data_IF_764464229144
#
_entry.id   IF_764464229144
#
_cell.length_a   1.000
_cell.length_b   1.000
_cell.length_c   1.000
_cell.angle_alpha   90.00
_cell.angle_beta   90.00
_cell.angle_gamma   90.00
#
_symmetry.space_group_name_H-M   'P 1'
#
loop_
_entity.id
_entity.type
_entity.pdbx_description
1 polymer ?
#
# COMPACT_ATOMS: atom_id res chain seq x y z
N UNK A 1 11.74 2.33 36.50
CA UNK A 1 11.55 0.95 35.77
C UNK A 1 11.49 1.06 34.54
N UNK A 2 12.34 0.11 33.86
CA UNK A 2 12.79 0.00 32.60
C UNK A 2 12.06 -0.03 31.48
N UNK A 3 11.17 0.59 30.54
CA UNK A 3 10.89 0.61 29.94
C UNK A 3 11.75 -0.61 28.46
N UNK A 4 11.87 -1.42 27.55
CA UNK A 4 12.77 -1.65 26.79
C UNK A 4 12.35 -1.11 25.69
N UNK A 5 13.35 -0.22 25.49
CA UNK A 5 13.60 0.81 24.80
C UNK A 5 14.57 1.29 23.39
N UNK A 6 14.39 0.81 22.15
CA UNK A 6 15.03 1.33 20.74
C UNK A 6 16.65 2.16 21.15
N UNK A 7 17.43 1.48 20.58
CA UNK A 7 18.91 2.74 20.68
C UNK A 7 18.66 2.53 18.98
N UNK A 8 19.90 3.69 18.98
CA UNK A 8 20.30 3.97 17.64
C UNK A 8 21.78 4.18 17.81
N UNK A 9 22.71 3.47 17.03
CA UNK A 9 23.93 3.88 17.00
C UNK A 9 24.31 5.49 16.44
N UNK A 10 25.47 5.93 17.32
CA UNK A 10 25.80 6.86 16.70
C UNK A 10 26.42 6.57 15.52
N UNK A 11 25.61 6.55 14.00
CA UNK A 11 26.18 6.10 12.89
C UNK A 11 25.55 5.22 11.83
N UNK A 12 24.44 4.69 12.81
CA UNK A 12 23.74 3.98 11.82
C UNK A 12 22.51 4.80 11.36
N UNK A 13 21.83 4.26 9.99
CA UNK A 13 20.46 5.33 9.42
C UNK A 13 19.67 4.60 10.27
N UNK A 14 18.27 5.20 10.15
CA UNK A 14 16.87 4.49 10.41
C UNK A 14 16.72 3.29 9.86
N UNK A 15 15.89 2.17 10.64
CA UNK A 15 15.26 1.29 9.62
C UNK A 15 14.16 1.54 8.65
N UNK A 16 14.69 1.05 7.44
CA UNK A 16 13.96 1.55 6.44
C UNK A 16 12.85 0.74 5.79
N UNK A 17 11.54 0.49 5.55
CA UNK A 17 10.89 -0.18 4.76
C UNK A 17 11.55 -0.77 3.11
N UNK A 18 11.80 -2.63 3.89
CA UNK A 18 11.72 -3.20 2.78
C UNK A 18 11.17 -3.23 1.40
N UNK A 19 10.21 -2.75 1.25
CA UNK A 19 9.89 -2.66 0.17
C UNK A 19 9.70 -1.52 -0.56
N UNK A 20 9.60 -0.14 -0.08
CA UNK A 20 9.81 1.05 -0.30
C UNK A 20 11.12 2.17 -0.25
N UNK A 21 11.68 1.58 0.26
CA UNK A 21 13.00 1.82 0.97
C UNK A 21 13.06 3.40 2.05
N UNK A 22 11.87 3.73 2.13
CA UNK A 22 11.85 5.04 3.12
C UNK A 22 12.10 4.84 4.20
N UNK A 23 12.21 5.47 5.08
CA UNK A 23 12.60 5.28 6.93
C UNK A 23 11.00 5.55 7.15
N UNK A 24 11.03 5.19 8.74
CA UNK A 24 9.51 5.21 9.39
C UNK A 24 9.64 6.49 10.22
N UNK A 25 10.63 7.34 10.43
CA UNK A 25 10.66 8.89 11.50
C UNK A 25 11.20 9.85 9.95
N UNK A 26 10.87 11.25 10.08
CA UNK A 26 11.01 12.17 9.35
C UNK A 26 11.77 13.25 10.17
N UNK A 27 13.08 13.45 10.39
CA UNK A 27 13.88 14.38 11.13
C UNK A 27 13.62 15.88 11.16
N UNK A 28 13.23 16.57 12.06
CA UNK A 28 13.40 18.19 11.70
C UNK A 28 15.06 18.48 12.35
N UNK A 29 15.63 19.18 11.51
CA UNK A 29 16.57 20.59 11.73
C UNK A 29 16.90 21.28 10.33
N UNK A 30 15.99 22.32 10.61
CA UNK A 30 16.71 23.65 9.95
C UNK A 30 17.26 23.54 8.52
N UNK A 31 16.83 23.49 7.36
CA UNK A 31 17.68 24.31 5.99
C UNK A 31 17.88 23.05 4.97
N UNK A 32 17.48 21.86 5.57
CA UNK A 32 17.03 20.99 4.12
C UNK A 32 15.72 20.79 3.28
N UNK A 33 15.46 20.58 1.98
CA UNK A 33 14.41 20.61 1.59
C UNK A 33 13.54 19.23 1.63
N UNK A 34 14.23 18.69 2.64
CA UNK A 34 14.13 16.94 2.97
C UNK A 34 13.20 16.76 4.27
N UNK A 35 12.99 18.21 5.24
CA UNK A 35 12.34 17.84 6.49
C UNK A 35 10.97 18.35 6.60
N UNK A 36 10.25 17.12 5.87
CA UNK A 36 9.13 16.01 6.36
C UNK A 36 8.62 16.15 8.17
N UNK A 37 8.38 17.02 8.47
CA UNK A 37 7.87 17.19 9.82
C UNK A 37 7.13 15.62 10.57
N UNK A 38 7.60 15.04 11.54
CA UNK A 38 7.81 13.58 11.42
C UNK A 38 7.75 13.27 12.95
N UNK A 39 6.69 12.62 13.84
CA UNK A 39 6.46 12.37 15.22
C UNK A 39 7.36 13.15 16.12
N UNK A 40 8.06 14.26 16.06
CA UNK A 40 8.66 14.43 17.14
C UNK A 40 8.24 15.41 17.67
N UNK A 41 7.09 16.04 17.35
CA UNK A 41 5.79 16.74 18.47
C UNK A 41 4.82 15.69 19.50
N UNK A 42 4.61 14.28 18.48
CA UNK A 42 3.49 13.54 19.06
C UNK A 42 3.88 12.79 19.61
N UNK A 43 5.23 12.69 20.24
CA UNK A 43 6.09 11.39 21.10
C UNK A 43 4.84 11.54 22.89
N UNK A 44 4.37 12.84 23.00
CA UNK A 44 3.82 12.91 24.38
C UNK A 44 2.46 12.20 24.16
N UNK A 45 1.70 12.33 23.42
CA UNK A 45 0.43 11.60 22.44
C UNK A 45 0.36 10.10 22.14
N UNK A 46 1.39 9.89 21.69
CA UNK A 46 1.67 8.42 21.32
C UNK A 46 1.89 7.54 22.79
N UNK A 47 2.93 8.06 24.01
CA UNK A 47 3.19 7.91 25.17
C UNK A 47 1.89 7.55 25.79
N UNK A 48 1.40 8.80 25.53
CA UNK A 48 -0.46 8.69 26.57
C UNK A 48 -1.08 7.61 26.12
N UNK A 49 -1.27 6.94 24.84
CA UNK A 49 -1.93 5.90 23.98
C UNK A 49 -0.87 4.77 23.78
N UNK A 50 -0.12 4.55 25.00
CA UNK A 50 1.09 3.45 24.77
C UNK A 50 -0.21 2.06 25.07
N UNK A 51 -0.25 1.11 24.25
CA UNK A 51 -1.00 0.12 24.34
C UNK A 51 -1.17 -1.11 23.21
N UNK A 52 -2.28 -1.68 23.69
CA UNK A 52 -2.22 -3.11 22.37
C UNK A 52 -3.88 -2.78 22.15
N UNK A 53 -3.77 -2.83 21.01
CA UNK A 53 -5.43 -2.39 20.16
C UNK A 53 -5.84 -3.95 19.18
N UNK A 54 -7.15 -3.06 18.59
CA UNK A 54 -7.30 -4.36 17.42
C UNK A 54 -7.01 -3.08 16.44
N UNK A 55 -6.70 -3.78 15.40
CA UNK A 55 -6.64 -2.86 13.95
C UNK A 55 -7.34 -0.94 13.99
N UNK A 56 -8.60 -1.94 13.63
CA UNK A 56 -9.38 -1.11 13.47
C UNK A 56 -9.72 -0.16 14.50
N UNK A 57 -9.78 -0.18 15.88
CA UNK A 57 -9.80 0.56 17.16
C UNK A 57 -8.42 1.33 17.07
N UNK A 58 -7.17 1.09 16.75
CA UNK A 58 -6.34 2.03 16.81
C UNK A 58 -6.41 3.09 15.69
N UNK A 59 -6.84 2.48 14.37
CA UNK A 59 -6.75 3.37 13.04
C UNK A 59 -8.14 4.22 12.98
N UNK A 60 -9.17 4.06 14.31
CA UNK A 60 -10.20 4.96 14.95
C UNK A 60 -10.15 6.24 15.63
N UNK A 61 -8.63 6.41 16.58
CA UNK A 61 -8.16 7.17 17.24
C UNK A 61 -8.16 8.68 16.86
N UNK A 62 -8.63 9.43 17.67
CA UNK A 62 -8.34 11.36 17.07
C UNK A 62 -6.97 11.28 15.95
N UNK A 63 -5.94 10.89 17.20
CA UNK A 63 -4.67 11.61 16.90
C UNK A 63 -4.12 10.90 15.53
N UNK A 64 -4.34 9.38 15.46
CA UNK A 64 -3.96 9.11 14.19
C UNK A 64 -3.87 9.62 12.95
N UNK A 65 -5.29 10.57 13.36
CA UNK A 65 -5.45 11.66 11.79
C UNK A 65 -4.61 12.20 11.51
N UNK A 66 -3.50 12.82 12.47
CA UNK A 66 -2.62 13.78 12.73
C UNK A 66 -0.85 13.07 12.50
N UNK A 67 -0.89 11.92 12.33
CA UNK A 67 -0.19 10.74 11.99
C UNK A 67 0.47 10.64 10.30
N UNK A 68 1.60 10.37 10.11
CA UNK A 68 1.71 10.12 8.73
C UNK A 68 1.70 8.66 8.78
N UNK A 69 1.04 8.52 7.29
CA UNK A 69 0.74 6.61 7.27
C UNK A 69 1.96 5.88 7.09
N UNK A 70 3.19 6.56 7.03
CA UNK A 70 4.73 6.18 7.11
C UNK A 70 5.11 5.73 8.65
N UNK A 71 4.45 6.09 9.32
CA UNK A 71 4.44 6.27 11.24
C UNK A 71 3.90 4.59 11.46
N UNK A 72 3.17 3.70 10.67
CA UNK A 72 2.68 2.39 10.84
C UNK A 72 3.36 1.38 9.99
N UNK A 73 4.17 0.87 10.96
CA UNK A 73 4.95 -0.59 9.98
C UNK A 73 4.17 -1.83 10.61
N UNK A 74 4.62 -2.82 10.04
CA UNK A 74 4.97 -4.28 10.23
C UNK A 74 6.22 -4.55 10.27
N UNK A 75 6.24 -6.26 10.93
CA UNK A 75 7.65 -6.91 11.13
C UNK A 75 7.95 -8.05 10.16
N UNK A 76 8.34 -8.51 8.92
CA UNK A 76 8.57 -9.87 8.40
C UNK A 76 9.75 -10.12 9.68
N UNK A 77 9.07 -11.20 10.27
CA UNK A 77 9.71 -11.93 11.39
C UNK A 77 10.47 -13.11 10.65
N UNK A 78 11.64 -12.98 10.53
CA UNK A 78 12.72 -14.70 9.60
C UNK A 78 12.74 -15.28 11.18
N UNK A 79 12.38 -16.36 11.27
CA UNK A 79 12.88 -17.90 11.69
C UNK A 79 14.19 -18.15 11.16
N UNK A 80 15.66 -18.30 11.87
CA UNK A 80 16.74 -18.61 11.17
C UNK A 80 16.84 -20.09 11.33
N UNK A 81 16.22 -20.54 12.37
CA UNK A 81 16.36 -21.84 13.05
C UNK A 81 15.33 -22.63 12.50
N UNK A 82 14.26 -22.03 12.25
CA UNK A 82 13.28 -23.07 10.91
C UNK A 82 12.83 -22.92 9.72
N UNK A 83 13.70 -21.80 9.30
CA UNK A 83 13.95 -21.20 7.88
C UNK A 83 12.34 -20.72 7.18
N UNK A 84 11.52 -20.12 7.89
CA UNK A 84 10.22 -19.66 8.33
C UNK A 84 9.48 -17.96 8.19
N UNK A 85 9.05 -17.40 7.56
CA UNK A 85 8.18 -16.44 7.55
C UNK A 85 7.31 -16.33 8.33
N UNK A 86 6.87 -14.98 9.09
CA UNK A 86 5.83 -14.56 9.76
C UNK A 86 5.75 -13.23 9.92
N UNK A 87 4.50 -12.48 9.55
CA UNK A 87 4.24 -11.11 9.82
C UNK A 87 3.36 -10.77 10.77
N UNK A 88 3.80 -9.91 11.38
CA UNK A 88 3.30 -9.23 13.07
C UNK A 88 2.12 -8.18 12.67
N UNK A 89 1.78 -8.00 13.62
CA UNK A 89 0.95 -6.83 13.66
C UNK A 89 1.37 -5.40 13.47
N UNK A 90 0.30 -4.91 13.19
CA UNK A 90 0.52 -3.19 12.94
C UNK A 90 1.63 -2.37 14.29
N UNK A 91 2.53 -1.53 14.07
CA UNK A 91 2.91 -0.94 15.13
C UNK A 91 3.04 -0.01 14.51
N UNK A 92 3.39 0.91 15.73
CA UNK A 92 3.50 3.41 15.55
C UNK A 92 4.52 2.83 16.51
N UNK A 93 6.16 2.89 16.09
CA UNK A 93 7.01 3.51 17.04
C UNK A 93 6.92 4.92 18.02
N UNK A 94 7.45 4.86 18.80
CA UNK A 94 7.87 6.11 19.52
C UNK A 94 9.29 6.39 19.67
N UNK A 95 9.97 7.34 18.95
CA UNK A 95 11.06 7.71 19.02
C UNK A 95 11.70 7.26 20.58
N UNK A 96 12.51 6.86 20.86
CA UNK A 96 13.58 6.97 21.65
C UNK A 96 14.42 7.13 22.41
N UNK A 97 14.95 7.48 23.79
CA UNK A 97 16.59 7.86 24.26
C UNK A 97 17.02 7.69 24.08
N UNK A 98 18.18 8.21 23.70
CA UNK A 98 19.81 7.28 22.93
C UNK A 98 20.50 6.87 23.76
N UNK A 99 20.08 6.69 25.62
CA UNK A 99 20.78 6.15 26.61
C UNK A 99 21.01 4.74 26.77
N UNK A 100 20.30 4.25 26.17
CA UNK A 100 19.78 2.70 26.87
C UNK A 100 20.58 1.52 25.21
N UNK A 101 20.69 0.31 26.32
CA UNK A 101 20.90 -0.59 25.17
C UNK A 101 20.52 -1.41 24.30
N UNK A 102 20.51 -1.78 23.14
CA UNK A 102 19.88 -2.10 22.03
C UNK A 102 18.76 -2.73 22.66
N UNK A 103 17.31 -2.67 22.40
CA UNK A 103 16.76 -3.62 23.25
C UNK A 103 16.04 -4.82 21.84
N UNK A 104 15.06 -6.17 22.13
CA UNK A 104 14.42 -6.62 21.24
C UNK A 104 13.55 -5.90 20.84
N UNK A 105 13.01 -5.97 19.99
CA UNK A 105 11.80 -5.25 19.23
C UNK A 105 10.54 -5.75 19.10
N UNK A 106 9.75 -5.24 20.05
CA UNK A 106 8.33 -5.79 20.25
C UNK A 106 7.16 -5.35 19.42
N UNK A 107 6.99 -6.35 18.78
CA UNK A 107 5.34 -6.53 18.03
C UNK A 107 4.54 -7.43 18.42
N UNK A 108 3.17 -7.18 17.81
CA UNK A 108 1.85 -7.74 17.88
C UNK A 108 2.08 -9.08 17.59
N UNK A 109 1.48 -10.32 18.24
CA UNK A 109 1.47 -11.69 17.47
C UNK A 109 0.50 -11.28 16.43
N UNK A 110 -0.63 -11.21 16.29
CA UNK A 110 -1.73 -10.89 15.61
C UNK A 110 -1.88 -10.42 14.52
N UNK A 111 -2.19 -10.78 13.69
CA UNK A 111 -2.10 -9.50 12.23
C UNK A 111 -3.38 -8.39 12.31
N UNK A 112 -4.28 -8.67 12.77
CA UNK A 112 -5.23 -7.85 13.15
C UNK A 112 -5.22 -6.68 14.58
N UNK A 113 -4.09 -7.14 15.02
CA UNK A 113 -3.59 -6.06 16.14
C UNK A 113 -2.97 -4.64 15.87
N UNK A 114 -2.90 -4.36 16.84
CA UNK A 114 -2.02 -2.17 16.08
C UNK A 114 -1.22 -2.73 18.04
N UNK A 115 -0.35 -1.91 18.21
CA UNK A 115 0.32 -1.82 19.55
C UNK A 115 1.10 -0.07 19.16
N UNK A 116 1.15 0.38 20.00
CA UNK A 116 1.96 1.87 20.06
C UNK A 116 2.68 1.59 21.42
N UNK A 117 4.27 1.71 20.77
CA UNK A 117 4.92 1.69 22.35
C UNK A 117 5.01 0.56 22.32
N UNK A 118 5.75 0.11 23.88
CA UNK A 118 5.75 -1.22 24.30
C UNK A 118 4.96 -1.28 25.34
N UNK A 119 3.99 -2.36 25.41
CA UNK A 119 2.81 -2.32 26.48
C UNK A 119 3.62 -3.70 26.92
N UNK A 120 4.19 -3.81 28.30
CA UNK A 120 4.61 -4.32 28.54
C UNK A 120 3.75 -5.64 29.46
N UNK A 121 2.37 -4.43 29.54
CA UNK A 121 1.11 -5.35 30.36
C UNK A 121 0.57 -6.41 29.32
N UNK A 122 1.14 -6.33 28.31
CA UNK A 122 0.71 -7.58 27.39
C UNK A 122 1.84 -8.37 26.32
N UNK A 123 3.22 -8.24 27.75
CA UNK A 123 4.25 -9.00 26.78
C UNK A 123 4.31 -10.66 26.12
N UNK A 124 3.04 -10.92 26.77
CA UNK A 124 2.50 -12.57 26.26
C UNK A 124 2.01 -12.69 24.49
N UNK A 125 1.80 -11.65 24.69
CA UNK A 125 0.83 -11.16 23.18
C UNK A 125 1.51 -10.55 22.05
N UNK A 126 2.87 -10.40 22.30
CA UNK A 126 4.32 -9.55 21.54
C UNK A 126 4.86 -10.55 21.35
N UNK A 127 5.81 -10.76 20.00
CA UNK A 127 6.72 -11.23 19.42
C UNK A 127 8.03 -10.04 19.70
N UNK A 128 9.40 -10.94 20.35
CA UNK A 128 10.41 -10.31 20.13
C UNK A 128 11.46 -10.59 19.38
N UNK A 129 11.82 -9.56 18.45
CA UNK A 129 12.52 -10.10 17.86
C UNK A 129 13.68 -9.12 17.87
N UNK A 130 15.25 -9.82 17.33
CA UNK A 130 16.42 -8.62 16.52
C UNK A 130 15.84 -7.86 15.66
N UNK A 131 16.25 -6.46 16.36
CA UNK A 131 16.03 -5.46 15.10
C UNK A 131 17.39 -5.59 14.34
N UNK A 132 17.71 -5.55 13.09
CA UNK A 132 18.90 -5.80 12.12
C UNK A 132 19.57 -4.45 12.13
N UNK A 133 20.66 -4.09 12.70
CA UNK A 133 21.78 -3.43 12.53
C UNK A 133 22.67 -4.22 11.87
N UNK A 134 23.54 -3.81 10.87
CA UNK A 134 24.21 -4.82 10.05
C UNK A 134 25.48 -5.62 10.31
N UNK A 135 25.73 -5.91 11.88
CA UNK A 135 27.00 -6.27 12.14
C UNK A 135 26.83 -7.42 12.88
N UNK A 136 25.68 -7.95 13.21
CA UNK A 136 25.56 -9.20 14.38
C UNK A 136 25.46 -10.55 13.49
N UNK A 137 26.11 -11.64 13.94
CA UNK A 137 25.85 -13.19 13.68
C UNK A 137 24.92 -13.38 13.79
N UNK A 138 23.85 -13.50 13.17
CA UNK A 138 22.35 -13.85 13.23
C UNK A 138 22.22 -15.40 13.38
N UNK A 139 23.34 -16.44 13.06
CA UNK A 139 23.21 -18.06 13.21
C UNK A 139 22.91 -18.33 13.98
N UNK A 140 23.34 -17.44 15.72
CA UNK A 140 22.94 -17.40 16.74
C UNK A 140 21.67 -17.63 16.96
N UNK A 141 20.36 -18.13 16.63
CA UNK A 141 19.46 -18.61 17.27
C UNK A 141 18.17 -17.36 17.72
N UNK A 142 18.20 -16.93 16.64
CA UNK A 142 17.45 -15.68 16.81
C UNK A 142 16.02 -15.15 16.11
N UNK A 143 14.91 -15.09 16.26
CA UNK A 143 13.79 -14.59 15.58
C UNK A 143 14.26 -12.99 14.75
N UNK A 144 14.61 -12.83 13.60
CA UNK A 144 14.92 -11.46 13.06
C UNK A 144 13.91 -10.60 12.78
N UNK A 145 14.01 -9.27 12.76
CA UNK A 145 12.97 -8.25 12.25
C UNK A 145 13.21 -7.79 11.09
N UNK A 146 12.49 -7.54 10.36
CA UNK A 146 12.66 -6.63 8.60
C UNK A 146 11.42 -5.94 8.78
N UNK A 147 11.67 -4.52 8.72
CA UNK A 147 10.76 -3.73 8.55
C UNK A 147 9.42 -3.22 7.49
N UNK A 148 8.58 -3.15 7.66
CA UNK A 148 7.87 -2.77 6.23
C UNK A 148 6.76 -2.01 6.17
N UNK A 149 6.49 -0.82 5.74
CA UNK A 149 5.57 0.06 6.26
C UNK A 149 3.95 -1.17 6.27
N UNK A 150 2.95 -0.53 7.06
CA UNK A 150 1.70 -1.42 7.20
C UNK A 150 0.67 -1.19 5.38
N UNK A 151 0.83 0.01 4.73
CA UNK A 151 0.67 0.21 3.95
C UNK A 151 0.90 -0.33 2.37
N UNK A 152 2.53 -0.77 2.74
CA UNK A 152 3.33 -1.26 1.63
C UNK A 152 3.04 -2.66 1.41
N UNK A 153 2.77 -3.12 2.86
CA UNK A 153 2.39 -4.96 3.23
C UNK A 153 1.49 -4.73 2.58
N UNK A 154 0.46 -3.93 2.48
CA UNK A 154 -1.07 -3.72 1.83
C UNK A 154 -0.72 -4.16 0.46
N UNK A 155 -0.44 -3.52 -0.46
CA UNK A 155 -0.07 -3.75 -1.78
C UNK A 155 0.38 -5.30 -2.01
N UNK A 156 1.77 -5.56 -1.30
CA UNK A 156 2.08 -6.46 -1.48
C UNK A 156 1.24 -7.56 -1.33
N UNK A 157 0.28 -7.82 -0.32
CA UNK A 157 -0.90 -8.69 -0.05
C UNK A 157 -1.94 -8.97 -1.15
N UNK A 158 -2.22 -7.63 -1.97
CA UNK A 158 -2.88 -7.79 -2.94
C UNK A 158 -1.99 -7.78 -4.11
N UNK A 159 -0.63 -8.26 -4.69
CA UNK A 159 0.22 -8.31 -5.76
C UNK A 159 -0.18 -10.06 -5.87
N UNK A 160 0.27 -10.21 -7.43
CA UNK A 160 -0.03 -11.98 -7.59
C UNK A 160 1.19 -12.54 -6.87
N UNK A 161 2.67 -12.22 -6.39
CA UNK A 161 3.37 -13.31 -5.80
C UNK A 161 3.25 -13.21 -4.72
N UNK A 162 2.85 -12.67 -3.73
CA UNK A 162 2.04 -12.91 -2.39
C UNK A 162 0.76 -14.02 -2.54
N UNK A 163 0.23 -14.00 -3.50
CA UNK A 163 -0.62 -14.86 -3.57
C UNK A 163 -0.20 -16.36 -4.07
N UNK A 164 0.92 -16.76 -4.76
CA UNK A 164 1.14 -17.85 -4.99
C UNK A 164 2.18 -18.25 -3.93
N UNK A 165 2.76 -17.36 -3.36
CA UNK A 165 4.11 -17.40 -2.23
C UNK A 165 4.43 -16.82 -1.64
N UNK A 166 3.45 -16.65 -0.06
CA UNK A 166 4.41 -15.72 0.59
C UNK A 166 5.35 -15.47 0.62
N UNK A 167 5.74 -16.74 1.56
CA UNK A 167 6.89 -17.03 1.95
C UNK A 167 7.89 -16.43 1.12
N UNK A 168 8.10 -17.38 0.11
CA UNK A 168 8.91 -17.05 -1.21
C UNK A 168 9.09 -15.39 -1.76
N UNK A 169 7.71 -14.99 -1.55
CA UNK A 169 8.12 -13.35 -1.73
C UNK A 169 8.90 -12.71 -0.58
N UNK A 170 8.57 -13.01 0.87
CA UNK A 170 9.00 -12.25 2.45
C UNK A 170 10.88 -12.71 1.68
N UNK A 171 10.87 -13.98 1.88
CA UNK A 171 12.43 -14.19 1.53
C UNK A 171 13.25 -13.48 0.74
N UNK A 172 12.70 -13.25 -0.75
CA UNK A 172 13.32 -12.51 -1.31
C UNK A 172 13.69 -10.79 -1.71
N UNK A 173 12.30 -10.51 -0.67
CA UNK A 173 12.52 -9.28 -0.37
C UNK A 173 13.20 -8.85 0.43
N UNK A 174 14.09 -9.75 1.57
CA UNK A 174 14.88 -9.58 2.32
C UNK A 174 16.43 -9.70 1.46
N UNK A 175 16.70 -10.57 1.00
CA UNK A 175 17.55 -10.92 -0.11
C UNK A 175 18.03 -9.76 -0.75
N UNK A 176 17.07 -8.74 -1.34
CA UNK A 176 17.52 -7.79 -2.30
C UNK A 176 17.83 -6.65 -1.02
N UNK A 177 18.72 -6.30 -1.67
CA UNK A 177 19.44 -4.78 -1.09
C UNK A 177 18.06 -3.81 -1.05
N UNK A 178 18.30 -2.96 0.06
CA UNK A 178 17.21 -1.48 -0.38
C UNK A 178 17.67 -1.15 -1.23
N UNK A 179 17.60 -1.46 -2.71
CA UNK A 179 18.35 -0.40 -4.01
C UNK A 179 18.13 1.35 -3.10
N UNK A 180 19.11 2.37 -2.93
CA UNK A 180 17.99 3.15 -2.47
C UNK A 180 17.76 3.97 -4.24
N UNK A 181 17.05 3.35 -4.93
CA UNK A 181 16.18 4.30 -5.65
C UNK A 181 15.81 5.74 -5.55
N UNK A 182 16.12 6.62 -5.72
CA UNK A 182 15.60 7.77 -5.10
C UNK A 182 14.13 7.56 -5.31
N UNK A 183 13.24 8.47 -4.37
CA UNK A 183 12.07 7.77 -4.63
C UNK A 183 11.97 8.97 -5.93
N UNK A 184 10.65 8.43 -6.89
CA UNK A 184 10.29 9.44 -8.14
C UNK A 184 9.97 10.55 -7.62
N UNK A 185 10.22 10.93 -8.21
CA UNK A 185 10.20 12.99 -7.81
C UNK A 185 8.88 13.75 -8.31
N UNK A 186 8.49 12.81 -9.48
CA UNK A 186 7.21 13.07 -9.86
C UNK A 186 5.94 12.06 -8.36
N UNK A 187 6.46 11.25 -7.27
CA UNK A 187 5.96 10.63 -6.36
C UNK A 187 5.28 11.93 -5.26
N UNK A 188 6.10 12.61 -5.22
CA UNK A 188 6.49 13.64 -4.67
C UNK A 188 4.85 15.11 -4.93
N UNK A 189 3.98 15.47 -3.55
CA UNK A 189 3.00 16.47 -3.66
C UNK A 189 3.46 17.35 -3.08
N UNK A 190 3.60 18.69 -3.54
CA UNK A 190 3.19 19.71 -2.35
C UNK A 190 2.22 20.33 -1.86
N UNK A 191 2.05 20.53 -0.39
CA UNK A 191 0.85 21.47 -0.01
C UNK A 191 0.76 22.80 -0.07
N UNK A 192 -0.39 23.06 0.38
CA UNK A 192 -0.75 24.81 0.15
C UNK A 192 0.85 25.63 1.26
N UNK A 193 0.96 24.87 2.42
CA UNK A 193 2.34 25.79 2.67
C UNK A 193 4.06 25.17 1.90
N UNK A 194 3.62 24.51 0.73
CA UNK A 194 5.28 24.01 -0.05
C UNK A 194 5.85 22.90 0.39
N UNK A 195 4.81 21.77 1.61
CA UNK A 195 5.85 20.79 1.93
C UNK A 195 5.28 20.07 1.19
N UNK A 196 6.73 18.90 0.96
CA UNK A 196 6.58 17.88 -0.05
C UNK A 196 6.34 16.84 1.00
N UNK A 197 4.92 16.14 0.69
CA UNK A 197 4.18 14.82 1.26
C UNK A 197 4.37 13.76 -0.08
N UNK A 198 4.22 12.40 0.60
CA UNK A 198 3.91 11.11 -0.42
C UNK A 198 2.25 11.02 0.38
N UNK A 199 1.88 10.62 -0.58
CA UNK A 199 0.44 10.04 -0.29
C UNK A 199 0.52 8.43 0.01
N UNK A 200 -0.14 8.27 0.72
CA UNK A 200 -0.64 6.66 1.10
C UNK A 200 -0.57 6.06 0.05
N UNK A 201 0.47 4.90 0.04
CA UNK A 201 0.11 4.06 -1.04
C UNK A 201 -1.02 3.43 -1.35
N UNK A 202 -1.15 2.76 -0.35
CA UNK A 202 -2.60 2.06 -0.24
C UNK A 202 -3.76 2.69 -0.10
N UNK A 203 -4.03 3.51 0.81
CA UNK A 203 -5.24 4.30 0.95
C UNK A 203 -5.74 5.43 0.36
N UNK A 204 -5.85 5.73 -1.40
CA UNK A 204 -6.22 6.76 -1.52
C UNK A 204 -7.59 7.39 -1.66
N UNK A 205 -7.56 8.45 -1.12
CA UNK A 205 -9.04 8.72 -0.72
C UNK A 205 -9.83 9.16 -1.84
N UNK A 206 -9.36 9.79 -3.08
CA UNK A 206 -9.64 9.84 -4.51
C UNK A 206 -10.30 8.19 -4.89
N UNK A 207 -9.26 7.33 -4.82
CA UNK A 207 -10.06 6.46 -5.08
C UNK A 207 -11.25 5.92 -4.94
N UNK A 208 -11.49 5.90 -3.41
CA UNK A 208 -12.76 5.68 -2.58
C UNK A 208 -13.93 6.64 -2.59
N UNK A 209 -13.42 7.90 -3.34
CA UNK A 209 -14.23 8.94 -3.72
C UNK A 209 -15.18 8.83 -5.02
N UNK A 210 -14.33 8.23 -5.77
CA UNK A 210 -14.62 7.81 -7.30
C UNK A 210 -15.43 6.24 -7.13
N UNK A 211 -15.43 5.73 -6.07
CA UNK A 211 -16.83 4.71 -5.89
C UNK A 211 -17.93 4.95 -5.64
N UNK A 212 -17.45 5.83 -4.93
CA UNK A 212 -19.29 6.91 -3.91
C UNK A 212 -19.23 7.54 -4.82
N UNK A 213 -18.86 8.00 -5.59
CA UNK A 213 -19.57 9.13 -7.13
C UNK A 213 -20.38 8.01 -7.92
N UNK A 214 -19.79 6.70 -8.43
CA UNK A 214 -20.13 5.83 -9.40
C UNK A 214 -21.15 5.18 -8.23
N UNK A 215 -21.43 4.76 -7.21
CA UNK A 215 -22.68 4.55 -6.56
C UNK A 215 -23.75 5.65 -6.58
N UNK A 216 -23.50 6.41 -6.69
CA UNK A 216 -24.50 7.93 -6.86
C UNK A 216 -25.14 7.91 -7.99
N UNK A 217 -24.12 7.63 -8.77
CA UNK A 217 -24.22 8.00 -10.06
C UNK A 217 -25.49 7.14 -10.26
N UNK A 218 -25.33 5.50 -10.56
CA UNK A 218 -26.29 4.40 -10.50
C UNK A 218 -27.69 4.25 -10.54
N UNK A 219 -27.59 4.93 -9.16
CA UNK A 219 -29.09 5.47 -9.11
C UNK A 219 -29.81 6.10 -9.65
N UNK A 220 -29.04 7.20 -10.52
CA UNK A 220 -29.32 8.38 -11.56
C UNK A 220 -29.37 7.67 -12.66
N UNK A 221 -28.68 6.71 -12.59
CA UNK A 221 -28.95 6.08 -14.43
C UNK A 221 -29.77 4.86 -15.31
N UNK A 222 -30.27 5.45 -15.85
CA UNK A 222 -31.15 4.85 -16.85
C UNK A 222 -31.11 6.32 -18.04
N UNK A 223 -30.52 6.34 -19.00
CA UNK A 223 -30.50 7.89 -19.41
C UNK A 223 -29.51 7.38 -21.35
N UNK A 224 -29.13 6.34 -21.80
CA UNK A 224 -29.45 6.24 -22.89
C UNK A 224 -30.57 6.55 -23.30
N UNK A 225 -31.31 7.32 -23.49
CA UNK A 225 -33.04 7.56 -24.11
C UNK A 225 -32.70 7.70 -25.52
N UNK A 226 -33.16 6.47 -26.19
CA UNK A 226 -33.05 6.06 -27.67
C UNK A 226 -33.00 4.74 -27.94
N UNK A 227 -34.00 4.38 -29.11
CA UNK A 227 -34.16 3.25 -29.88
C UNK A 227 -32.64 3.23 -30.19
N UNK A 228 -31.82 1.49 -30.43
CA UNK A 228 -30.17 1.59 -30.31
C UNK A 228 -30.54 1.87 -31.93
N UNK A 229 -29.44 2.37 -32.50
CA UNK A 229 -29.72 2.75 -34.01
C UNK A 229 -29.19 1.72 -34.87
N UNK A 230 -29.86 0.49 -34.80
CA UNK A 230 -29.92 -0.59 -35.73
C UNK A 230 -30.36 -0.36 -37.35
N UNK A 231 -30.66 0.57 -38.11
CA UNK A 231 -31.04 1.08 -39.00
C UNK A 231 -29.86 1.76 -40.05
N UNK A 232 -28.83 2.57 -39.46
CA UNK A 232 -27.94 3.11 -40.05
C UNK A 232 -26.94 2.51 -39.32
N UNK A 233 -26.46 1.38 -37.83
CA UNK A 233 -25.43 0.94 -37.49
C UNK A 233 -25.18 -0.19 -37.63
N UNK A 234 -24.15 -0.73 -38.61
CA UNK A 234 -24.03 -2.43 -38.85
C UNK A 234 -23.00 -3.10 -37.84
N UNK A 235 -22.43 -2.32 -36.56
CA UNK A 235 -21.92 -3.24 -35.79
C UNK A 235 -22.49 -3.56 -34.65
N UNK A 236 -24.16 -3.15 -34.39
CA UNK A 236 -25.07 -3.47 -33.58
C UNK A 236 -25.69 -4.60 -33.72
N UNK A 237 -25.21 -5.88 -35.15
CA UNK A 237 -25.75 -6.81 -35.58
C UNK A 237 -24.86 -7.56 -35.71
N UNK A 238 -23.30 -7.33 -35.05
CA UNK A 238 -22.50 -8.23 -34.53
C UNK A 238 -22.38 -9.13 -33.18
N UNK A 239 -22.05 -10.54 -33.02
CA UNK A 239 -22.50 -10.95 -31.79
C UNK A 239 -21.32 -10.38 -30.59
N UNK A 240 -21.93 -10.39 -29.65
CA UNK A 240 -21.29 -9.43 -28.39
C UNK A 240 -19.48 -9.62 -28.21
N UNK A 241 -19.21 -10.38 -28.22
CA UNK A 241 -17.70 -11.54 -28.61
C UNK A 241 -17.27 -10.68 -29.43
N UNK A 242 -17.73 -10.83 -30.72
CA UNK A 242 -17.11 -10.26 -31.73
C UNK A 242 -17.10 -8.83 -31.77
N UNK A 243 -18.24 -7.86 -30.94
CA UNK A 243 -18.23 -6.72 -30.59
C UNK A 243 -16.89 -6.32 -30.23
N UNK A 244 -16.98 -6.85 -28.55
CA UNK A 244 -15.81 -6.85 -27.85
C UNK A 244 -14.37 -6.84 -28.71
N UNK A 245 -14.36 -7.53 -29.17
CA UNK A 245 -12.91 -7.88 -30.14
C UNK A 245 -12.33 -6.15 -30.95
N UNK A 246 -13.01 -6.25 -31.49
CA UNK A 246 -13.55 -4.89 -32.37
C UNK A 246 -13.12 -3.54 -31.18
N UNK A 247 -13.63 -3.61 -29.95
CA UNK A 247 -13.67 -2.34 -29.17
C UNK A 247 -12.79 -2.53 -28.73
N UNK A 248 -12.27 -3.79 -28.12
CA UNK A 248 -10.79 -3.71 -26.63
C UNK A 248 -9.36 -3.21 -27.46
N UNK A 249 -8.92 -2.72 -28.62
CA UNK A 249 -7.88 -2.17 -28.80
C UNK A 249 -8.04 -0.60 -28.88
N UNK A 250 -9.76 -0.24 -28.85
CA UNK A 250 -9.31 1.07 -28.43
C UNK A 250 -9.54 1.87 -27.17
N UNK A 251 -8.87 3.42 -27.61
CA UNK A 251 -8.77 4.01 -26.18
C UNK A 251 -10.14 4.32 -25.82
N UNK A 252 -9.73 4.01 -24.32
CA UNK A 252 -11.59 4.39 -23.71
C UNK A 252 -12.00 5.56 -24.05
N UNK A 253 -11.62 6.50 -24.03
CA UNK A 253 -12.00 8.12 -24.66
C UNK A 253 -12.70 7.47 -26.11
N UNK A 254 -12.71 6.74 -27.07
CA UNK A 254 -12.67 6.35 -28.64
C UNK A 254 -13.99 5.64 -28.13
N UNK A 255 -13.92 4.50 -27.09
CA UNK A 255 -15.01 3.86 -27.02
C UNK A 255 -16.23 4.72 -26.22
N UNK A 256 -16.29 5.65 -25.52
CA UNK A 256 -17.28 6.33 -25.28
C UNK A 256 -18.04 7.19 -26.81
N UNK A 257 -16.97 8.02 -27.50
CA UNK A 257 -17.60 8.41 -28.58
C UNK A 257 -18.02 7.26 -29.75
N UNK A 258 -17.80 5.94 -29.70
CA UNK A 258 -18.56 4.99 -30.52
C UNK A 258 -19.52 4.53 -29.79
N UNK A 259 -20.00 4.00 -28.77
CA UNK A 259 -20.97 4.26 -28.20
C UNK A 259 -21.94 5.17 -27.92
N UNK A 260 -21.77 6.21 -28.01
CA UNK A 260 -22.30 7.28 -28.35
C UNK A 260 -23.41 7.31 -29.88
N UNK A 261 -22.33 7.39 -30.68
CA UNK A 261 -22.62 7.13 -31.88
C UNK A 261 -23.32 5.77 -32.23
N UNK A 262 -23.31 4.86 -31.70
CA UNK A 262 -23.82 3.57 -31.88
C UNK A 262 -24.86 3.29 -31.19
N UNK A 263 -25.26 4.63 -29.95
CA UNK A 263 -26.79 4.43 -29.24
C UNK A 263 -26.74 3.50 -28.85
N UNK A 264 -25.40 3.07 -28.09
CA UNK A 264 -25.47 1.43 -27.93
C UNK A 264 -24.75 1.46 -26.40
N UNK A 265 -25.20 0.85 -25.33
CA UNK A 265 -24.37 0.61 -23.95
C UNK A 265 -23.67 -0.69 -24.25
N UNK A 266 -22.11 -1.08 -23.61
CA UNK A 266 -21.67 -2.32 -24.03
C UNK A 266 -21.62 -3.03 -22.90
N UNK A 267 -22.02 -2.75 -21.71
CA UNK A 267 -22.45 -2.92 -20.34
C UNK A 267 -21.64 -3.18 -19.20
N UNK A 268 -21.97 -3.48 -18.33
CA UNK A 268 -21.04 -3.46 -16.79
C UNK A 268 -20.26 -4.53 -17.15
N UNK A 269 -20.31 -5.45 -17.55
CA UNK A 269 -19.03 -7.02 -17.92
C UNK A 269 -18.41 -5.99 -18.77
N UNK A 270 -18.36 -5.63 -19.55
CA UNK A 270 -17.41 -4.74 -20.42
C UNK A 270 -16.71 -4.11 -19.83
N UNK A 271 -16.94 -3.29 -19.48
CA UNK A 271 -16.00 -2.09 -18.30
C UNK A 271 -15.02 -2.56 -17.25
N UNK A 272 -15.95 -3.20 -16.91
CA UNK A 272 -15.13 -4.10 -15.32
C UNK A 272 -14.08 -4.64 -15.64
N UNK A 273 -14.57 -5.59 -17.02
CA UNK A 273 -12.97 -6.25 -17.64
C UNK A 273 -11.50 -5.34 -18.01
N UNK A 274 -12.25 -4.23 -18.19
CA UNK A 274 -11.18 -3.09 -18.36
C UNK A 274 -10.41 -2.45 -17.30
N UNK A 275 -11.37 -2.27 -16.39
CA UNK A 275 -10.58 -1.18 -14.97
C UNK A 275 -9.31 -2.46 -14.65
N UNK A 276 -8.11 -1.08 -14.89
CA UNK A 276 -6.76 -1.48 -14.31
C UNK A 276 -6.70 -2.33 -12.53
N UNK A 277 -6.91 -3.08 -12.34
CA UNK A 277 -7.37 -3.71 -11.01
C UNK A 277 -6.20 -3.94 -10.19
N UNK A 278 -5.16 -4.45 -10.68
CA UNK A 278 -3.59 -4.23 -10.03
C UNK A 278 -3.53 -3.03 -9.74
N UNK A 279 -3.58 -1.63 -10.27
CA UNK A 279 -3.30 -0.52 -9.56
C UNK A 279 -4.27 0.26 -8.58
N UNK A 280 -5.61 -0.60 -9.14
CA UNK A 280 -6.91 -0.26 -8.05
C UNK A 280 -7.05 -1.24 -7.37
N UNK A 281 -6.40 -1.85 -6.60
CA UNK A 281 -7.37 -3.41 -5.72
C UNK A 281 -8.20 -3.19 -5.10
N UNK A 282 -8.33 -2.32 -4.61
CA UNK A 282 -9.92 -1.97 -3.62
C UNK A 282 -11.30 -1.96 -4.39
N UNK A 283 -11.30 -1.87 -5.81
CA UNK A 283 -12.41 -2.50 -6.58
C UNK A 283 -12.75 -3.51 -6.89
N UNK A 284 -11.54 -4.64 -6.03
CA UNK A 284 -12.17 -5.72 -5.94
C UNK A 284 -13.40 -6.22 -4.70
N UNK A 285 -13.17 -5.35 -3.96
CA UNK A 285 -14.11 -4.97 -2.60
C UNK A 285 -15.67 -4.86 -3.20
N UNK A 286 -15.89 -4.34 -4.26
CA UNK A 286 -16.54 -3.79 -4.75
C UNK A 286 -17.45 -4.51 -6.23
N UNK A 287 -16.36 -5.10 -6.70
CA UNK A 287 -16.75 -6.19 -7.86
C UNK A 287 -18.49 -6.40 -8.74
N UNK A 288 -18.79 -6.98 -7.21
CA UNK A 288 -20.23 -7.61 -7.68
C UNK A 288 -20.98 -6.43 -7.68
N UNK A 289 -20.93 -5.16 -7.13
CA UNK A 289 -22.22 -4.05 -6.98
C UNK A 289 -22.15 -3.69 -8.20
N UNK A 290 -23.74 -3.15 -8.46
CA UNK A 290 -24.05 -2.88 -9.61
C UNK A 290 -23.69 -0.79 -9.53
N UNK A 291 -22.68 -0.60 -10.43
CA UNK A 291 -22.25 0.64 -10.42
C UNK A 291 -22.00 1.40 -11.68
N UNK A 292 -22.25 3.02 -11.78
CA UNK A 292 -21.92 3.09 -13.00
C UNK A 292 -19.88 2.61 -13.96
N UNK A 293 -20.52 1.33 -14.02
CA UNK A 293 -19.07 0.80 -14.24
C UNK A 293 -18.07 1.47 -15.51
N UNK A 294 -18.78 2.11 -16.25
CA UNK A 294 -17.89 2.83 -17.31
C UNK A 294 -17.80 4.03 -16.80
N UNK A 295 -18.52 4.98 -15.95
CA UNK A 295 -17.76 5.95 -15.32
C UNK A 295 -16.50 6.08 -14.43
N UNK A 296 -17.15 4.57 -13.57
CA UNK A 296 -15.93 4.25 -12.58
C UNK A 296 -14.10 4.16 -13.29
N UNK A 297 -14.65 3.20 -14.43
CA UNK A 297 -13.36 2.65 -15.54
C UNK A 297 -12.72 3.87 -15.76
N UNK A 298 -13.28 4.68 -16.64
CA UNK A 298 -12.50 6.09 -17.36
C UNK A 298 -12.67 6.74 -16.13
N UNK A 299 -12.48 7.24 -15.14
CA UNK A 299 -12.07 7.62 -14.03
C UNK A 299 -10.96 7.57 -13.79
N UNK A 300 -10.80 5.91 -13.18
CA UNK A 300 -9.90 5.51 -12.86
C UNK A 300 -8.43 4.87 -13.76
N UNK A 301 -8.49 5.23 -14.97
CA UNK A 301 -7.93 5.27 -15.68
C UNK A 301 -7.02 6.80 -16.33
N UNK A 302 -7.71 7.78 -16.11
CA UNK A 302 -7.34 9.07 -16.13
C UNK A 302 -6.23 9.17 -14.92
N UNK A 303 -7.16 8.45 -14.00
CA UNK A 303 -6.27 8.70 -12.36
C UNK A 303 -4.98 7.59 -12.47
N UNK A 304 -4.64 6.34 -13.37
CA UNK A 304 -4.05 5.94 -13.45
C UNK A 304 -2.65 6.70 -14.21
N UNK A 305 -3.09 7.95 -14.58
CA UNK A 305 -1.87 8.54 -15.59
C UNK A 305 -1.54 9.70 -14.78
N UNK A 306 -2.09 10.05 -13.31
CA UNK A 306 -1.23 11.23 -12.55
C UNK A 306 -0.41 10.75 -11.18
N UNK A 307 0.13 11.88 -11.37
CA UNK A 307 1.21 12.18 -10.15
C UNK A 307 0.93 11.35 -8.71
N UNK A 308 -0.67 11.73 -8.46
CA UNK A 308 -0.99 11.12 -7.34
C UNK A 308 -0.78 9.68 -7.36
N UNK A 309 -0.77 8.83 -8.05
CA UNK A 309 -0.41 7.08 -7.86
C UNK A 309 0.94 6.86 -8.51
N UNK A 310 2.17 8.22 -8.83
CA UNK A 310 3.36 7.55 -8.86
C UNK A 310 3.86 6.62 -7.74
N UNK A 311 3.58 6.86 -6.44
CA UNK A 311 4.17 6.22 -5.38
C UNK A 311 3.64 4.86 -5.14
N UNK A 312 2.62 4.82 -5.26
CA UNK A 312 1.63 3.49 -5.72
C UNK A 312 2.29 2.20 -6.63
N UNK A 313 2.21 3.16 -8.02
CA UNK A 313 3.23 2.29 -9.40
C UNK A 313 4.71 1.80 -8.68
N UNK A 314 5.70 3.00 -8.44
CA UNK A 314 6.81 2.43 -8.00
C UNK A 314 7.12 1.24 -6.91
N UNK A 315 5.61 1.33 -5.99
CA UNK A 315 5.77 0.24 -5.01
C UNK A 315 5.34 -0.92 -6.14
N UNK A 316 4.25 -0.66 -6.69
CA UNK A 316 4.04 -2.05 -7.82
C UNK A 316 4.79 -2.41 -8.73
N UNK A 317 5.45 -1.83 -9.31
CA UNK A 317 6.73 -2.23 -10.67
C UNK A 317 8.27 -3.03 -9.83
N UNK A 318 8.57 -2.28 -8.75
CA UNK A 318 9.16 -2.87 -7.63
C UNK A 318 8.91 -4.53 -7.18
N UNK A 319 7.11 -4.73 -6.72
CA UNK A 319 6.95 -5.82 -7.01
C UNK A 319 7.22 -7.08 -8.47
N UNK A 320 6.42 -6.17 -9.42
CA UNK A 320 6.62 -6.74 -10.39
C UNK A 320 7.72 -7.06 -10.69
N UNK A 321 9.00 -6.77 -10.64
CA UNK A 321 10.71 -7.20 -10.80
C UNK A 321 10.84 -8.13 -10.54
N UNK A 322 10.55 -8.07 -8.91
CA UNK A 322 11.08 -9.05 -7.88
C UNK A 322 10.18 -10.24 -8.63
N UNK A 323 9.11 -10.54 -9.22
CA UNK A 323 8.29 -11.61 -9.70
C UNK A 323 8.95 -11.83 -11.09
N UNK A 324 9.31 -11.14 -11.81
CA UNK A 324 9.94 -11.17 -13.00
C UNK A 324 11.43 -12.10 -13.00
N UNK A 325 12.20 -11.76 -11.83
CA UNK A 325 13.35 -12.06 -11.00
C UNK A 325 13.33 -14.07 -10.73
N UNK A 326 11.80 -13.68 -10.32
CA UNK A 326 11.40 -15.27 -9.35
C UNK A 326 11.20 -15.79 -10.52
N UNK A 327 10.69 -15.76 -11.68
CA UNK A 327 10.09 -16.65 -12.78
C UNK A 327 11.11 -17.11 -13.84
N UNK A 328 11.89 -16.36 -13.65
CA UNK A 328 13.59 -16.36 -14.52
C UNK A 328 14.24 -17.67 -13.70
N UNK A 329 14.19 -17.54 -12.53
CA UNK A 329 15.30 -18.53 -11.51
C UNK A 329 14.66 -19.41 -11.41
N UNK A 330 12.98 -19.71 -11.76
CA UNK A 330 12.61 -20.86 -11.64
C UNK A 330 12.49 -21.79 -12.60
N UNK A 331 12.84 -21.14 -13.93
CA UNK A 331 12.59 -21.70 -15.28
C UNK A 331 14.81 -22.12 -15.72
N UNK A 332 15.30 -21.74 -15.22
CA UNK A 332 16.83 -22.34 -14.89
C UNK A 332 16.98 -23.53 -14.12
#
# INVERSE_FOLDING_TARGET
MSSFVYQKQHGGGFPCCYICGMGFETNSHEDDINDLDGTYGDDDILHRHCGLYKIRQLLRKPFVKHLGWYCFYRVILYNTRLDSYRISGMAAHIAVNPDHQQPLEAVPRGLMMGAIGYPEQHKDRLFLAMGFDQDDDTSAHGLVGYHAHSSCMTLLAHHPIARRDLDLALSNLILLPPDLNLLPEDAWQEDIDKKRFLNDPASIKYVQSLINRARIRTRARFHIKGRVNRKDNRLCYLPIEILYKVMDPLPSGDLVNVQIAMKYYLGDAYWRKHVPVRLFYEVKGVWDETLDWQFLCLELEWLSETEGLAFRRYILDRLDELQASLNEAANE
#
